data_IF_351865733301
#
_entry.id   IF_351865733301
#
_cell.length_a   1.000
_cell.length_b   1.000
_cell.length_c   1.000
_cell.angle_alpha   90.00
_cell.angle_beta   90.00
_cell.angle_gamma   90.00
#
_symmetry.space_group_name_H-M   'P 1'
#
loop_
_entity.id
_entity.type
_entity.pdbx_description
1 polymer ?
#
# COMPACT_ATOMS: atom_id res chain seq x y z
N UNK A 1 -60.20 -37.65 81.16
CA UNK A 1 -59.77 -38.10 79.93
C UNK A 1 -60.95 -37.74 78.55
N UNK A 2 -62.15 -37.92 78.82
CA UNK A 2 -62.89 -36.99 77.50
C UNK A 2 -63.00 -35.83 77.25
N UNK A 3 -62.81 -34.77 77.94
CA UNK A 3 -62.23 -33.34 78.17
C UNK A 3 -61.14 -33.26 77.03
N UNK A 4 -60.23 -33.96 77.31
CA UNK A 4 -58.39 -33.87 76.97
C UNK A 4 -58.67 -34.55 75.44
N UNK A 5 -59.48 -35.08 75.11
CA UNK A 5 -59.52 -35.53 73.60
C UNK A 5 -60.60 -34.99 72.86
N UNK A 6 -61.36 -34.13 73.62
CA UNK A 6 -62.14 -32.98 72.63
C UNK A 6 -61.09 -31.46 72.51
N UNK A 7 -60.24 -31.06 73.74
CA UNK A 7 -59.09 -30.59 73.46
C UNK A 7 -58.26 -30.93 72.15
N UNK A 8 -57.89 -31.85 72.46
CA UNK A 8 -56.55 -32.49 70.77
C UNK A 8 -57.23 -32.49 69.56
N UNK A 9 -58.76 -32.62 69.53
CA UNK A 9 -59.71 -32.53 68.23
C UNK A 9 -59.53 -31.57 68.11
N UNK A 10 -59.81 -30.37 68.21
CA UNK A 10 -59.91 -28.87 68.39
C UNK A 10 -58.55 -28.18 67.82
N UNK A 11 -57.57 -29.16 68.68
CA UNK A 11 -56.33 -28.49 68.22
C UNK A 11 -55.76 -28.68 66.65
N UNK A 12 -56.35 -29.71 65.88
CA UNK A 12 -55.87 -30.34 65.10
C UNK A 12 -56.79 -29.54 63.76
N UNK A 13 -57.93 -29.18 64.72
CA UNK A 13 -59.00 -28.64 63.07
C UNK A 13 -58.21 -27.04 63.35
N UNK A 14 -58.14 -26.63 64.38
CA UNK A 14 -56.96 -25.20 64.41
C UNK A 14 -55.98 -24.74 63.40
N UNK A 15 -54.93 -25.86 63.18
CA UNK A 15 -53.84 -26.07 62.55
C UNK A 15 -53.79 -26.91 61.56
N UNK A 16 -55.05 -26.01 60.70
CA UNK A 16 -55.32 -27.15 59.24
C UNK A 16 -53.99 -26.92 58.32
N UNK A 17 -53.55 -28.05 57.56
CA UNK A 17 -52.29 -28.39 56.90
C UNK A 17 -52.20 -27.19 55.59
N UNK A 18 -51.73 -26.32 56.02
CA UNK A 18 -50.84 -25.18 54.91
C UNK A 18 -50.79 -25.97 53.55
N UNK A 19 -51.53 -25.63 52.59
CA UNK A 19 -51.03 -25.57 50.84
C UNK A 19 -50.28 -25.05 50.53
N UNK A 20 -49.29 -25.18 49.95
CA UNK A 20 -48.60 -24.30 49.15
C UNK A 20 -49.02 -24.66 47.55
N UNK A 21 -50.08 -23.98 47.22
CA UNK A 21 -50.15 -23.87 45.61
C UNK A 21 -49.99 -22.81 45.41
N UNK A 22 -49.25 -23.02 44.26
CA UNK A 22 -48.90 -21.79 43.16
C UNK A 22 -49.57 -21.44 42.03
N UNK A 23 -49.71 -19.53 42.45
CA UNK A 23 -50.85 -19.17 41.52
C UNK A 23 -51.25 -19.80 40.07
N UNK A 24 -52.50 -20.36 39.30
CA UNK A 24 -52.35 -20.58 38.13
C UNK A 24 -53.57 -20.77 37.62
N UNK A 25 -54.14 -20.99 36.60
CA UNK A 25 -55.64 -21.45 36.50
C UNK A 25 -55.28 -22.90 35.66
N UNK A 26 -55.60 -23.69 36.87
CA UNK A 26 -56.15 -25.17 36.03
C UNK A 26 -57.39 -24.98 35.23
N UNK A 27 -56.79 -25.95 33.54
CA UNK A 27 -57.47 -25.53 32.69
C UNK A 27 -58.83 -26.84 33.29
N UNK A 28 -60.05 -27.47 32.20
CA UNK A 28 -60.72 -27.79 32.68
C UNK A 28 -60.37 -29.68 32.92
N UNK A 29 -58.99 -29.85 32.30
CA UNK A 29 -58.58 -31.09 32.04
C UNK A 29 -57.24 -31.86 33.89
N UNK A 30 -57.44 -30.55 34.06
CA UNK A 30 -56.43 -30.50 35.45
C UNK A 30 -55.41 -30.27 35.64
N UNK A 31 -54.56 -29.89 34.32
CA UNK A 31 -53.48 -29.41 34.21
C UNK A 31 -53.43 -27.75 33.69
N UNK A 32 -52.12 -26.98 33.64
CA UNK A 32 -51.73 -25.81 33.54
C UNK A 32 -50.34 -25.95 33.02
N UNK A 33 -49.98 -24.34 32.32
CA UNK A 33 -48.57 -24.01 32.26
C UNK A 33 -48.30 -22.86 32.90
N UNK A 34 -46.67 -23.37 33.41
CA UNK A 34 -46.43 -22.53 34.53
C UNK A 34 -46.01 -21.45 33.53
N UNK A 35 -46.86 -19.91 34.50
CA UNK A 35 -46.52 -18.86 33.43
C UNK A 35 -45.78 -17.61 34.54
N UNK A 36 -45.63 -18.19 35.89
CA UNK A 36 -45.40 -16.90 36.73
C UNK A 36 -44.44 -17.55 37.72
N UNK A 37 -43.72 -16.75 38.34
CA UNK A 37 -42.61 -17.31 39.15
C UNK A 37 -41.81 -19.05 39.45
N UNK A 38 -42.09 -19.56 38.16
CA UNK A 38 -42.01 -21.12 37.68
C UNK A 38 -40.81 -21.42 38.55
N UNK A 39 -39.38 -20.77 38.36
CA UNK A 39 -38.26 -21.41 39.15
C UNK A 39 -38.61 -21.09 40.97
N UNK A 40 -39.24 -20.19 41.35
CA UNK A 40 -39.77 -20.32 42.81
C UNK A 40 -40.37 -21.66 42.97
N UNK A 41 -40.94 -22.60 42.51
CA UNK A 41 -41.54 -23.96 42.26
C UNK A 41 -40.85 -24.90 41.58
N UNK A 42 -39.44 -24.88 41.44
CA UNK A 42 -38.71 -25.79 40.47
C UNK A 42 -39.11 -26.31 39.42
N UNK A 43 -40.12 -25.98 38.32
CA UNK A 43 -40.98 -26.01 37.39
C UNK A 43 -40.15 -25.12 36.32
N UNK A 44 -39.93 -25.68 34.83
CA UNK A 44 -39.30 -25.19 33.88
C UNK A 44 -40.97 -23.96 33.42
N UNK A 45 -40.05 -23.07 33.29
CA UNK A 45 -41.17 -21.70 32.06
C UNK A 45 -41.53 -22.57 31.50
N UNK A 46 -43.52 -22.26 30.77
CA UNK A 46 -43.94 -22.88 29.95
C UNK A 46 -44.43 -24.40 29.77
N UNK A 47 -44.10 -24.75 30.96
CA UNK A 47 -43.86 -26.35 31.43
C UNK A 47 -45.46 -26.73 31.77
N UNK A 48 -46.32 -27.55 30.82
CA UNK A 48 -47.08 -27.98 31.14
C UNK A 48 -47.10 -29.42 32.42
N UNK A 49 -47.87 -29.12 33.40
CA UNK A 49 -47.85 -30.41 34.50
C UNK A 49 -49.64 -30.29 35.29
N UNK A 50 -49.82 -31.76 35.59
CA UNK A 50 -51.13 -31.99 35.93
C UNK A 50 -51.19 -31.78 37.68
N UNK A 51 -52.67 -32.27 37.85
CA UNK A 51 -52.63 -32.57 39.36
C UNK A 51 -53.92 -33.52 39.52
N UNK A 52 -54.09 -34.03 40.76
CA UNK A 52 -55.33 -35.19 40.79
C UNK A 52 -54.64 -36.43 39.95
N UNK A 53 -53.97 -37.22 40.08
CA UNK A 53 -53.70 -38.36 38.85
C UNK A 53 -53.78 -38.22 37.37
N UNK A 54 -54.20 -36.88 36.74
CA UNK A 54 -54.22 -36.94 35.32
C UNK A 54 -52.75 -37.12 35.12
N UNK A 55 -52.53 -38.36 34.20
CA UNK A 55 -51.15 -38.36 33.72
C UNK A 55 -50.78 -36.59 33.08
N UNK A 56 -49.49 -36.41 33.07
CA UNK A 56 -49.06 -35.22 32.28
C UNK A 56 -47.89 -35.69 31.20
N UNK A 57 -48.53 -35.34 29.76
CA UNK A 57 -48.03 -35.68 28.72
C UNK A 57 -46.49 -35.31 28.57
N UNK A 58 -46.21 -36.62 28.45
CA UNK A 58 -44.31 -36.52 28.67
C UNK A 58 -43.76 -35.53 28.17
N UNK A 59 -43.24 -34.27 28.79
CA UNK A 59 -42.13 -32.61 28.25
C UNK A 59 -41.13 -33.55 27.88
N UNK A 60 -41.13 -33.40 26.56
CA UNK A 60 -40.34 -33.40 25.86
C UNK A 60 -39.63 -31.94 25.89
N UNK A 61 -38.35 -31.37 26.49
CA UNK A 61 -38.23 -30.04 26.49
C UNK A 61 -37.83 -30.18 24.76
N UNK A 62 -38.03 -28.93 24.77
CA UNK A 62 -37.79 -27.89 23.62
C UNK A 62 -36.14 -28.16 22.90
N UNK A 63 -35.88 -28.63 21.86
CA UNK A 63 -34.26 -28.62 21.74
C UNK A 63 -34.15 -27.31 21.93
N UNK A 64 -32.33 -27.42 23.38
CA UNK A 64 -31.60 -26.01 23.52
C UNK A 64 -31.02 -26.42 22.31
N UNK A 65 -31.77 -24.85 21.62
CA UNK A 65 -30.75 -24.28 20.59
C UNK A 65 -29.26 -23.93 20.66
N UNK A 66 -29.14 -24.85 19.74
CA UNK A 66 -27.46 -24.79 19.66
C UNK A 66 -26.72 -23.67 18.43
N UNK A 67 -26.24 -22.65 18.17
CA UNK A 67 -25.61 -22.31 17.45
C UNK A 67 -24.84 -23.18 16.44
N UNK A 68 -25.08 -23.12 15.25
CA UNK A 68 -24.13 -23.44 14.22
C UNK A 68 -22.98 -23.17 13.80
N UNK A 69 -21.84 -23.84 13.53
CA UNK A 69 -20.64 -23.71 12.88
C UNK A 69 -20.43 -22.19 12.39
N UNK A 70 -21.78 -22.10 11.39
CA UNK A 70 -21.85 -21.17 10.45
C UNK A 70 -22.26 -19.69 11.37
N UNK A 71 -23.21 -19.94 12.49
CA UNK A 71 -23.57 -18.93 13.30
C UNK A 71 -22.40 -18.37 14.00
N UNK A 72 -21.73 -19.44 14.72
CA UNK A 72 -20.68 -18.72 15.36
C UNK A 72 -19.39 -17.91 14.63
N UNK A 73 -19.44 -18.48 13.65
CA UNK A 73 -18.04 -17.75 12.44
C UNK A 73 -18.84 -16.00 12.21
N UNK A 74 -19.94 -16.31 11.75
CA UNK A 74 -21.04 -14.90 11.44
C UNK A 74 -20.92 -13.90 12.71
N UNK A 75 -20.99 -14.51 14.27
CA UNK A 75 -21.35 -13.53 15.56
C UNK A 75 -19.19 -13.22 15.50
N UNK A 76 -18.52 -13.74 15.03
CA UNK A 76 -17.16 -13.41 15.33
C UNK A 76 -16.51 -12.29 13.94
N UNK A 77 -16.65 -12.71 12.92
CA UNK A 77 -16.23 -11.63 11.83
C UNK A 77 -17.34 -11.36 11.00
N UNK A 78 -18.80 -11.76 11.62
CA UNK A 78 -19.70 -10.75 10.60
C UNK A 78 -20.35 -11.86 9.67
N UNK A 79 -21.74 -10.92 9.24
CA UNK A 79 -22.13 -11.57 8.38
C UNK A 79 -22.32 -12.28 7.27
N UNK A 80 -21.44 -12.00 6.80
CA UNK A 80 -20.28 -12.64 5.56
C UNK A 80 -19.53 -13.73 5.70
N UNK A 81 -19.10 -13.91 6.91
CA UNK A 81 -18.43 -15.30 7.10
C UNK A 81 -19.24 -16.62 7.36
N UNK A 82 -18.40 -17.63 6.69
CA UNK A 82 -19.20 -19.15 7.26
C UNK A 82 -18.07 -20.15 7.38
N UNK A 83 -18.84 -21.42 7.90
CA UNK A 83 -17.69 -22.20 8.56
C UNK A 83 -17.21 -23.23 7.07
N UNK A 84 -15.95 -23.52 6.86
CA UNK A 84 -15.34 -24.60 6.15
C UNK A 84 -15.30 -25.37 6.61
N UNK A 85 -15.86 -26.86 6.67
CA UNK A 85 -15.46 -28.31 7.57
C UNK A 85 -14.16 -28.38 6.71
N UNK A 86 -13.75 -28.51 5.39
CA UNK A 86 -12.79 -28.64 5.01
C UNK A 86 -11.56 -28.54 5.21
N UNK A 87 -11.32 -26.41 5.70
CA UNK A 87 -9.98 -26.51 6.26
C UNK A 87 -10.43 -25.99 8.14
N UNK A 88 -11.71 -26.74 8.54
CA UNK A 88 -11.82 -26.18 9.88
C UNK A 88 -11.65 -24.70 10.36
N UNK A 89 -12.43 -24.32 9.37
CA UNK A 89 -11.93 -22.65 10.19
C UNK A 89 -13.27 -21.16 9.52
N UNK A 90 -13.70 -20.69 9.74
CA UNK A 90 -13.99 -19.47 9.25
C UNK A 90 -13.10 -18.56 8.45
N UNK A 91 -13.85 -18.98 7.49
CA UNK A 91 -13.83 -18.33 5.80
C UNK A 91 -15.01 -16.96 5.47
N UNK A 92 -14.60 -16.10 4.74
CA UNK A 92 -15.31 -15.47 3.59
C UNK A 92 -16.18 -15.62 2.94
N UNK A 93 -17.41 -15.46 2.53
CA UNK A 93 -18.05 -15.82 1.83
C UNK A 93 -17.73 -14.96 0.04
N UNK A 94 -17.76 -15.61 -0.78
CA UNK A 94 -17.26 -15.19 -2.22
C UNK A 94 -17.50 -13.38 -2.43
N UNK A 95 -16.46 -13.21 -2.91
CA UNK A 95 -16.32 -11.67 -3.07
C UNK A 95 -16.32 -10.52 -1.76
N UNK A 96 -15.81 -11.23 -0.34
CA UNK A 96 -15.70 -10.71 0.90
C UNK A 96 -13.76 -11.09 0.88
N UNK A 97 -13.36 -10.55 1.92
CA UNK A 97 -12.02 -11.17 2.36
C UNK A 97 -11.84 -10.74 4.18
N UNK A 98 -10.66 -11.07 4.19
CA UNK A 98 -10.70 -10.20 5.92
C UNK A 98 -10.35 -9.35 6.03
N UNK A 99 -10.76 -8.58 6.80
CA UNK A 99 -9.99 -6.77 6.99
C UNK A 99 -8.43 -6.81 6.99
N UNK A 100 -7.56 -5.77 6.99
CA UNK A 100 -6.20 -6.28 7.56
C UNK A 100 -6.28 -6.20 8.85
N UNK A 101 -7.04 -6.02 9.82
CA UNK A 101 -7.15 -5.95 11.70
C UNK A 101 -7.25 -7.56 11.84
N UNK A 102 -7.93 -8.81 10.24
CA UNK A 102 -8.48 -10.12 10.66
C UNK A 102 -9.51 -10.24 11.29
N UNK A 103 -10.20 -9.21 11.29
CA UNK A 103 -11.78 -8.82 12.03
C UNK A 103 -13.18 -8.92 11.65
N UNK A 104 -13.40 -8.62 10.71
CA UNK A 104 -14.40 -8.48 9.76
C UNK A 104 -14.58 -9.07 7.86
N UNK A 105 -14.97 -9.94 7.87
CA UNK A 105 -14.99 -10.05 6.25
C UNK A 105 -15.78 -9.06 5.82
N UNK A 106 -15.04 -8.14 4.92
CA UNK A 106 -15.15 -6.71 4.37
C UNK A 106 -15.55 -7.27 2.47
N UNK A 107 -16.49 -6.26 1.88
CA UNK A 107 -16.16 -6.73 0.20
C UNK A 107 -14.65 -5.73 0.26
N UNK A 108 -13.60 -6.19 0.04
CA UNK A 108 -13.03 -5.55 -0.78
C UNK A 108 -12.96 -4.68 -1.86
N UNK A 109 -12.75 -2.92 -1.30
CA UNK A 109 -12.94 -2.19 -2.24
C UNK A 109 -11.77 -3.38 -3.24
N UNK A 110 -12.42 -3.81 -4.36
CA UNK A 110 -11.48 -4.93 -5.72
C UNK A 110 -11.18 -3.80 -6.28
N UNK A 111 -10.10 -3.21 -6.22
CA UNK A 111 -9.41 -1.91 -7.22
C UNK A 111 -10.23 -2.31 -8.74
N UNK A 112 -11.19 -1.64 -8.81
CA UNK A 112 -11.24 -1.90 -10.27
C UNK A 112 -10.07 -2.28 -11.21
N UNK A 113 -10.95 -3.15 -12.42
CA UNK A 113 -9.21 -3.39 -13.15
C UNK A 113 -9.14 -1.83 -13.96
N UNK A 114 -9.98 -0.97 -13.74
CA UNK A 114 -9.28 0.49 -14.10
C UNK A 114 -8.57 1.12 -13.50
N UNK A 115 -8.30 1.12 -11.92
CA UNK A 115 -7.90 1.20 -10.79
C UNK A 115 -6.44 0.51 -10.71
N UNK A 116 -6.35 -0.85 -10.95
CA UNK A 116 -5.23 -1.40 -11.09
C UNK A 116 -4.53 -1.41 -12.30
N UNK A 117 -4.97 -0.64 -13.58
CA UNK A 117 -4.48 0.14 -15.12
C UNK A 117 -3.37 1.20 -14.20
N UNK A 118 -4.41 1.99 -13.26
CA UNK A 118 -3.88 3.54 -13.29
C UNK A 118 -2.66 3.02 -12.22
N UNK A 119 -2.80 2.47 -11.27
CA UNK A 119 -1.21 2.32 -10.18
C UNK A 119 -0.55 1.44 -11.54
N UNK A 120 -0.15 1.02 -12.60
CA UNK A 120 0.51 0.01 -13.17
C UNK A 120 0.87 1.01 -14.24
N UNK A 121 0.46 1.96 -14.68
CA UNK A 121 0.49 2.59 -16.02
C UNK A 121 0.14 4.08 -15.82
N UNK A 122 -0.07 4.49 -14.53
CA UNK A 122 -0.72 5.92 -14.51
C UNK A 122 -2.14 6.43 -14.61
N UNK A 123 -2.19 7.51 -14.39
CA UNK A 123 -3.74 7.69 -14.06
C UNK A 123 -4.48 8.03 -15.29
N UNK A 124 -3.86 8.08 -16.73
CA UNK A 124 -4.22 8.34 -18.00
C UNK A 124 -4.43 6.88 -18.81
N UNK A 125 -3.97 6.00 -17.96
CA UNK A 125 -4.50 4.46 -18.41
C UNK A 125 -6.06 4.33 -17.62
N UNK A 126 -6.87 3.35 -18.75
CA UNK A 126 -7.84 2.39 -18.14
C UNK A 126 -7.98 1.36 -18.56
N UNK A 127 -9.35 0.34 -18.14
CA UNK A 127 -9.28 -0.90 -18.10
C UNK A 127 -10.32 -1.45 -19.69
N UNK A 128 -10.25 -1.80 -20.78
CA UNK A 128 -10.91 -1.75 -21.73
C UNK A 128 -11.63 -3.49 -21.91
N UNK A 129 -12.75 -3.05 -21.04
CA UNK A 129 -13.51 -4.63 -21.45
C UNK A 129 -13.40 -5.51 -22.24
N UNK A 130 -13.31 -4.98 -23.36
CA UNK A 130 -13.66 -5.28 -24.82
C UNK A 130 -12.73 -5.82 -25.60
N UNK A 131 -11.11 -6.00 -25.01
CA UNK A 131 -10.09 -6.46 -25.36
C UNK A 131 -8.85 -6.53 -24.18
N UNK A 132 -9.90 -6.73 -22.92
CA UNK A 132 -9.17 -7.76 -21.68
C UNK A 132 -7.77 -6.62 -21.71
N UNK A 133 -7.23 -5.54 -21.76
CA UNK A 133 -6.04 -5.06 -21.58
C UNK A 133 -6.37 -3.39 -21.07
N UNK A 134 -5.29 -3.08 -20.61
CA UNK A 134 -5.01 -1.61 -19.83
C UNK A 134 -4.52 -0.99 -21.38
N UNK A 135 -5.77 0.21 -21.70
CA UNK A 135 -5.22 1.19 -22.87
C UNK A 135 -5.20 2.75 -21.75
N UNK A 136 -4.37 3.46 -22.91
CA UNK A 136 -4.35 4.79 -22.70
C UNK A 136 -5.54 5.55 -22.90
N UNK A 137 -6.05 6.09 -22.35
CA UNK A 137 -7.28 7.35 -22.50
C UNK A 137 -6.33 8.42 -23.87
N UNK A 138 -7.32 8.55 -25.07
CA UNK A 138 -7.66 9.12 -26.05
C UNK A 138 -6.43 10.19 -26.00
N UNK A 139 -5.72 10.50 -27.08
CA UNK A 139 -3.93 11.34 -26.74
C UNK A 139 -2.81 11.07 -26.05
N UNK A 140 -2.80 9.39 -25.43
CA UNK A 140 -1.69 9.60 -24.91
C UNK A 140 -1.71 7.72 -25.15
N UNK A 141 -0.41 7.60 -25.74
CA UNK A 141 0.54 6.51 -25.67
C UNK A 141 1.03 5.53 -24.81
N UNK A 142 1.30 4.56 -24.47
CA UNK A 142 2.25 3.70 -24.15
C UNK A 142 3.84 3.98 -24.16
N UNK A 143 4.75 4.18 -23.20
CA UNK A 143 6.21 5.05 -23.61
C UNK A 143 6.72 3.64 -23.93
N UNK A 144 8.08 3.72 -24.79
CA UNK A 144 8.90 2.71 -25.07
C UNK A 144 8.87 1.72 -24.04
N UNK A 145 9.20 2.67 -22.64
CA UNK A 145 9.36 0.84 -21.86
C UNK A 145 8.26 0.17 -21.46
N UNK A 146 6.61 0.32 -21.77
CA UNK A 146 5.67 0.01 -21.55
C UNK A 146 5.35 0.00 -20.15
N UNK A 147 5.82 1.23 -19.21
CA UNK A 147 5.67 0.80 -18.09
C UNK A 147 4.05 2.45 -17.97
N UNK A 148 4.50 3.35 -18.80
CA UNK A 148 3.23 4.53 -18.70
C UNK A 148 2.85 4.94 -19.50
N UNK A 149 1.27 5.38 -19.35
CA UNK A 149 0.61 5.94 -20.29
C UNK A 149 0.89 7.81 -20.48
N UNK A 150 1.68 8.10 -21.51
CA UNK A 150 2.86 9.48 -21.47
C UNK A 150 2.24 9.76 -23.11
N UNK A 151 2.14 11.14 -22.80
CA UNK A 151 1.90 11.43 -24.06
C UNK A 151 3.36 11.81 -24.79
N UNK A 152 3.80 10.72 -26.13
CA UNK A 152 5.29 10.90 -26.25
C UNK A 152 5.38 11.87 -27.61
N UNK A 153 4.29 11.59 -28.08
CA UNK A 153 4.13 12.08 -29.35
C UNK A 153 3.92 13.36 -30.03
N UNK A 154 3.58 14.13 -28.87
CA UNK A 154 3.41 15.26 -28.37
C UNK A 154 5.06 15.91 -28.14
N UNK A 155 5.66 15.79 -27.37
CA UNK A 155 6.72 16.15 -27.11
C UNK A 155 7.64 16.97 -28.27
N UNK A 156 7.70 15.23 -28.96
CA UNK A 156 9.16 15.49 -29.92
C UNK A 156 7.47 16.21 -31.13
N UNK A 157 6.71 16.36 -31.66
CA UNK A 157 5.94 17.06 -32.36
C UNK A 157 5.75 18.88 -32.18
N UNK A 158 5.91 19.19 -30.91
CA UNK A 158 5.85 20.59 -30.46
C UNK A 158 7.22 20.99 -30.24
N UNK A 159 8.46 20.25 -29.55
CA UNK A 159 9.74 20.70 -29.74
C UNK A 159 10.60 19.79 -30.23
N UNK A 160 10.81 19.56 -31.46
CA UNK A 160 11.21 18.51 -31.71
C UNK A 160 11.82 17.73 -31.55
N UNK A 161 12.67 16.64 -31.89
CA UNK A 161 12.88 15.36 -31.96
C UNK A 161 13.82 15.24 -30.34
N UNK A 162 14.51 16.39 -30.36
CA UNK A 162 15.27 16.65 -29.11
C UNK A 162 14.73 16.78 -27.44
N UNK A 163 13.38 16.59 -27.50
CA UNK A 163 12.52 16.89 -26.61
C UNK A 163 12.10 15.04 -25.80
N UNK A 164 11.93 15.17 -24.23
CA UNK A 164 11.21 14.31 -24.16
C UNK A 164 10.30 14.67 -23.09
N UNK A 165 9.38 13.84 -22.65
CA UNK A 165 8.58 13.53 -21.32
C UNK A 165 9.18 13.38 -20.00
N UNK A 166 9.11 14.29 -19.22
CA UNK A 166 9.87 14.09 -18.06
C UNK A 166 8.30 13.99 -16.84
N UNK A 167 8.36 12.92 -16.21
CA UNK A 167 7.12 12.77 -15.85
C UNK A 167 7.51 13.03 -13.83
N UNK A 168 8.55 13.43 -13.69
CA UNK A 168 9.00 14.44 -12.15
C UNK A 168 8.25 15.48 -12.39
N UNK A 169 8.40 16.48 -13.23
CA UNK A 169 7.71 17.49 -13.71
C UNK A 169 6.84 17.62 -14.50
N UNK A 170 6.05 16.66 -15.10
CA UNK A 170 5.07 16.80 -15.81
C UNK A 170 4.95 17.22 -16.66
N UNK A 171 5.75 17.53 -17.84
CA UNK A 171 6.08 18.38 -18.67
C UNK A 171 7.33 17.91 -19.62
N UNK A 172 7.19 18.40 -21.05
CA UNK A 172 7.90 18.36 -21.99
C UNK A 172 8.93 19.29 -21.88
N UNK A 173 10.68 18.13 -21.55
CA UNK A 173 11.87 18.98 -21.63
C UNK A 173 12.19 18.58 -22.73
N UNK A 174 13.69 19.53 -22.75
CA UNK A 174 14.92 19.02 -23.86
C UNK A 174 16.05 18.26 -23.14
N UNK A 175 16.07 17.36 -23.86
CA UNK A 175 17.67 15.99 -23.72
C UNK A 175 18.92 17.21 -23.28
N UNK A 176 19.48 16.22 -22.34
CA UNK A 176 20.48 17.27 -22.36
C UNK A 176 21.50 17.63 -23.44
N UNK A 177 21.44 18.88 -22.74
CA UNK A 177 22.96 19.65 -24.17
C UNK A 177 22.08 20.43 -25.02
N UNK A 178 20.10 20.52 -24.69
CA UNK A 178 19.38 21.20 -25.28
C UNK A 178 18.92 21.94 -24.63
N UNK A 179 18.34 23.55 -24.99
CA UNK A 179 17.48 24.33 -24.63
C UNK A 179 16.49 24.61 -24.87
N UNK A 180 15.20 25.04 -24.62
CA UNK A 180 14.38 25.47 -25.69
C UNK A 180 14.73 27.00 -25.88
N UNK A 181 14.58 27.33 -27.13
CA UNK A 181 14.73 28.49 -28.12
C UNK A 181 14.26 29.74 -27.32
N UNK A 182 14.66 30.76 -27.33
CA UNK A 182 13.97 32.15 -27.49
C UNK A 182 12.08 32.18 -27.45
N UNK A 183 11.46 31.48 -28.31
CA UNK A 183 10.61 31.34 -28.90
C UNK A 183 9.38 30.23 -28.24
N UNK A 184 10.59 29.52 -27.49
CA UNK A 184 9.96 28.26 -26.67
C UNK A 184 9.15 27.17 -27.79
N UNK A 185 9.22 27.02 -29.26
CA UNK A 185 9.03 25.98 -29.75
C UNK A 185 9.80 25.00 -30.48
N UNK A 186 10.90 25.15 -29.55
CA UNK A 186 11.94 24.01 -30.37
C UNK A 186 13.18 23.78 -29.04
N UNK A 187 13.57 22.31 -29.26
CA UNK A 187 14.89 22.31 -28.42
C UNK A 187 16.35 22.17 -29.06
N UNK A 188 16.91 23.82 -29.32
CA UNK A 188 18.01 23.66 -29.64
C UNK A 188 18.90 23.55 -28.98
N UNK A 189 20.50 23.15 -29.63
CA UNK A 189 21.08 22.55 -28.90
C UNK A 189 21.63 24.26 -28.36
N UNK A 190 22.34 23.73 -26.96
CA UNK A 190 22.53 24.96 -25.97
C UNK A 190 23.63 25.61 -26.43
N UNK A 191 23.48 26.88 -26.50
CA UNK A 191 25.11 27.85 -27.23
C UNK A 191 25.61 28.00 -26.47
N UNK A 192 25.26 27.78 -25.09
CA UNK A 192 25.82 28.09 -23.65
C UNK A 192 27.25 27.22 -23.42
N UNK A 193 26.89 25.84 -24.27
CA UNK A 193 27.61 24.69 -23.95
C UNK A 193 28.94 25.28 -25.10
N UNK A 194 28.79 25.79 -26.37
CA UNK A 194 30.03 26.06 -27.42
C UNK A 194 30.77 27.18 -27.07
N UNK A 195 30.47 27.90 -25.70
CA UNK A 195 31.67 28.81 -25.48
C UNK A 195 32.12 28.85 -23.98
N UNK A 196 32.03 26.76 -23.50
CA UNK A 196 32.83 26.77 -22.23
C UNK A 196 33.28 25.79 -21.83
N UNK A 197 34.49 24.61 -22.67
CA UNK A 197 35.26 24.11 -22.30
C UNK A 197 36.61 24.18 -22.66
N UNK A 198 37.13 25.35 -23.08
CA UNK A 198 38.68 25.26 -23.28
C UNK A 198 39.27 24.47 -22.93
N UNK A 199 39.55 23.51 -23.82
CA UNK A 199 41.01 22.45 -23.80
C UNK A 199 42.07 22.73 -22.42
N UNK A 200 42.33 22.05 -21.36
CA UNK A 200 43.46 22.35 -20.75
C UNK A 200 44.77 22.62 -21.56
N UNK A 201 44.85 22.30 -22.88
CA UNK A 201 45.77 22.86 -23.68
C UNK A 201 45.59 24.13 -24.15
N UNK A 202 44.90 24.59 -24.49
CA UNK A 202 44.22 25.59 -24.94
C UNK A 202 44.29 26.70 -24.23
N UNK A 203 43.47 26.79 -22.63
CA UNK A 203 43.73 27.48 -21.37
C UNK A 203 45.68 27.35 -21.20
N UNK A 204 46.44 26.68 -21.52
CA UNK A 204 47.66 26.84 -21.42
C UNK A 204 48.03 27.50 -22.29
N UNK A 205 48.14 27.70 -23.43
CA UNK A 205 48.50 28.21 -24.89
C UNK A 205 47.60 29.71 -24.91
N UNK A 206 46.81 29.84 -24.34
CA UNK A 206 46.49 31.53 -23.70
C UNK A 206 47.34 32.02 -22.64
N UNK A 207 47.78 31.61 -22.03
CA UNK A 207 48.58 31.52 -20.67
C UNK A 207 50.43 31.65 -20.95
N UNK A 208 50.35 30.84 -21.84
CA UNK A 208 52.01 30.47 -21.63
C UNK A 208 52.58 30.57 -23.60
N UNK A 209 51.29 30.62 -24.25
CA UNK A 209 51.93 30.64 -26.04
C UNK A 209 51.62 29.40 -26.72
N UNK A 210 51.79 29.68 -27.26
CA UNK A 210 51.14 28.23 -28.37
C UNK A 210 52.22 26.63 -28.39
N UNK A 211 53.20 27.19 -27.60
CA UNK A 211 54.34 25.86 -27.36
C UNK A 211 54.05 25.34 -26.13
N UNK A 212 52.89 25.60 -25.12
CA UNK A 212 52.76 24.90 -24.41
C UNK A 212 51.57 24.00 -24.43
N UNK A 213 51.42 23.11 -23.19
CA UNK A 213 50.27 22.10 -23.53
C UNK A 213 49.73 21.90 -22.00
N UNK A 214 48.60 21.51 -21.57
CA UNK A 214 47.85 21.53 -20.34
C UNK A 214 47.43 20.00 -20.62
N UNK A 215 47.44 19.03 -19.01
CA UNK A 215 46.51 17.83 -19.26
C UNK A 215 45.33 18.04 -18.21
N UNK A 216 44.51 16.88 -18.34
CA UNK A 216 42.99 17.22 -17.51
C UNK A 216 43.91 16.50 -16.46
N UNK A 217 43.77 17.33 -15.20
CA UNK A 217 43.82 17.03 -13.79
C UNK A 217 42.41 16.65 -13.00
N UNK A 218 42.73 15.86 -11.85
CA UNK A 218 41.11 15.44 -11.12
C UNK A 218 40.80 16.40 -10.17
N UNK A 219 41.90 17.37 -9.97
CA UNK A 219 42.16 17.94 -8.96
C UNK A 219 41.69 19.11 -9.26
N UNK A 220 41.29 19.82 -10.41
CA UNK A 220 40.79 20.95 -11.28
C UNK A 220 41.68 21.98 -11.31
N UNK A 221 43.08 22.26 -11.06
CA UNK A 221 44.57 22.67 -11.38
C UNK A 221 44.74 21.86 -12.36
N UNK A 222 44.73 22.82 -13.57
CA UNK A 222 45.34 22.70 -14.81
C UNK A 222 47.08 23.03 -15.20
N UNK A 223 47.30 21.66 -14.80
CA UNK A 223 49.27 21.89 -15.01
C UNK A 223 49.47 22.04 -16.17
N UNK A 224 50.44 22.86 -16.87
CA UNK A 224 50.76 23.45 -18.02
C UNK A 224 52.24 22.88 -18.36
N UNK A 225 52.80 22.53 -19.14
CA UNK A 225 54.02 21.57 -19.65
C UNK A 225 54.34 22.35 -21.27
N UNK A 226 55.69 22.21 -21.18
CA UNK A 226 56.19 23.05 -22.81
C UNK A 226 56.07 21.69 -23.59
N UNK A 227 56.11 21.82 -24.83
CA UNK A 227 56.31 21.26 -25.94
C UNK A 227 57.59 20.51 -26.53
N UNK A 228 57.86 18.90 -26.98
CA UNK A 228 59.04 18.63 -26.97
C UNK A 228 59.94 19.56 -27.98
N UNK A 229 61.19 19.84 -27.65
CA UNK A 229 62.33 20.55 -27.88
C UNK A 229 61.89 22.22 -27.58
N UNK A 230 60.85 21.92 -26.76
CA UNK A 230 61.04 23.84 -25.29
C UNK A 230 61.09 23.63 -24.02
N UNK A 231 61.37 24.35 -23.85
CA UNK A 231 61.92 24.65 -22.12
C UNK A 231 61.22 25.72 -21.81
N UNK A 232 60.42 25.75 -19.90
CA UNK A 232 60.26 26.92 -19.57
C UNK A 232 61.48 28.18 -20.37
N UNK A 233 60.90 29.46 -20.23
CA UNK A 233 61.70 30.50 -19.76
C UNK A 233 62.33 30.71 -18.53
N UNK A 234 63.38 31.45 -18.55
CA UNK A 234 63.52 31.51 -17.50
C UNK A 234 62.75 32.35 -15.72
N UNK A 235 61.90 33.23 -16.60
CA UNK A 235 60.70 33.68 -15.79
C UNK A 235 59.48 32.85 -15.84
N UNK A 236 59.48 31.79 -16.18
CA UNK A 236 58.36 30.35 -16.48
C UNK A 236 57.06 31.28 -16.82
N UNK A 237 57.24 31.97 -17.70
CA UNK A 237 56.01 32.94 -18.70
C UNK A 237 55.94 32.37 -20.00
N UNK A 238 56.93 31.63 -20.62
CA UNK A 238 56.43 31.50 -21.72
C UNK A 238 57.11 29.64 -22.20
N UNK A 239 56.74 29.11 -23.06
CA UNK A 239 58.14 28.05 -23.35
C UNK A 239 58.56 28.48 -24.80
N UNK A 240 59.84 28.35 -24.65
CA UNK A 240 60.78 28.77 -25.46
C UNK A 240 62.05 27.63 -26.15
N UNK A 241 62.20 27.93 -27.43
CA UNK A 241 63.14 26.51 -28.60
C UNK A 241 64.52 26.05 -26.68
N UNK A 242 64.44 24.92 -26.91
CA UNK A 242 65.84 24.84 -26.24
C UNK A 242 66.91 25.10 -26.86
N UNK A 243 67.79 25.79 -26.21
CA UNK A 243 69.14 26.10 -27.30
C UNK A 243 70.12 24.83 -27.21
N UNK A 244 70.38 24.26 -28.31
CA UNK A 244 71.17 23.98 -28.74
C UNK A 244 73.03 23.79 -28.19
N UNK A 245 72.89 23.01 -27.26
CA UNK A 245 74.41 23.50 -26.78
C UNK A 245 74.80 22.94 -27.98
N UNK A 246 76.01 24.00 -28.40
CA UNK A 246 77.09 23.58 -29.58
C UNK A 246 78.50 22.91 -28.92
N UNK A 247 79.13 22.97 -29.61
CA UNK A 247 80.44 22.00 -28.96
C UNK A 247 81.45 23.29 -27.76
N UNK A 248 81.24 24.79 -28.56
CA UNK A 248 81.52 25.70 -27.74
C UNK A 248 81.26 25.63 -25.97
N UNK A 249 79.96 25.48 -26.38
CA UNK A 249 79.07 25.73 -24.76
C UNK A 249 79.50 24.59 -23.82
N UNK A 250 80.08 23.65 -23.95
CA UNK A 250 80.17 22.31 -23.50
C UNK A 250 81.82 22.67 -22.80
N UNK A 251 82.78 23.71 -23.45
CA UNK A 251 84.02 24.10 -23.00
C UNK A 251 84.39 25.27 -21.62
N UNK A 252 82.93 25.84 -22.09
CA UNK A 252 82.92 27.35 -21.01
C UNK A 252 82.43 26.15 -19.53
N UNK A 253 81.68 25.37 -19.91
CA UNK A 253 81.05 24.57 -18.33
C UNK A 253 82.49 23.74 -17.72
N UNK A 254 83.61 23.54 -18.27
CA UNK A 254 84.56 23.17 -17.60
C UNK A 254 85.64 23.64 -17.23
N UNK A 255 85.66 24.80 -17.29
CA UNK A 255 86.79 26.21 -17.32
C UNK A 255 86.03 27.10 -15.76
N UNK A 256 85.15 26.91 -15.65
CA UNK A 256 84.31 27.31 -14.41
C UNK A 256 84.62 26.69 -13.09
#
# INVERSE_FOLDING_TARGET
MRYLIMLLMLFTFLFGSVSFAHPGRTASDGCHYCRTNCDSWGVAWNQRHCHGGSTTPSYTPPPVYQPTPTEKCQSSYGSNSYYNSTSNSCDCNYGYELNSAKTYCVIEKTKTPTEECKETYGSNSYYDTTSDVCKCVSGYELNSTKTSCVIEKECKEIYGSNSYYDSTSNACECIYRYERDSAKKDCIKSKIIEEKAKTPTEKCQDKYGLNSYGLESTDGLDDCYCKNGYQWSLNNTSCVLKKKKTRWNYIKDFFN
#
